data_IF_884952327591
#
_entry.id   IF_884952327591
#
_cell.length_a   1.000
_cell.length_b   1.000
_cell.length_c   1.000
_cell.angle_alpha   90.00
_cell.angle_beta   90.00
_cell.angle_gamma   90.00
#
_symmetry.space_group_name_H-M   'P 1'
#
loop_
_entity.id
_entity.type
_entity.pdbx_description
1 polymer ?
#
# COMPACT_ATOMS: atom_id res chain seq x y z
N UNK A 1 -6.02 11.88 -4.95
CA UNK A 1 -4.77 11.33 -3.83
C UNK A 1 -3.45 11.76 -4.57
N UNK A 2 -3.13 12.91 -3.64
CA UNK A 2 -1.49 13.49 -3.42
C UNK A 2 -0.84 11.73 -2.72
N UNK A 3 -0.24 11.18 -3.61
CA UNK A 3 1.09 10.54 -3.09
C UNK A 3 1.70 10.84 -2.12
N UNK A 4 1.78 10.64 -0.65
CA UNK A 4 2.79 11.24 0.09
C UNK A 4 4.20 9.94 0.18
N UNK A 5 5.18 10.52 0.96
CA UNK A 5 5.89 10.17 0.98
C UNK A 5 6.31 8.46 1.82
N UNK A 6 5.30 8.77 2.56
CA UNK A 6 5.02 7.62 3.86
C UNK A 6 3.89 6.61 3.37
N UNK A 7 3.42 6.84 1.81
CA UNK A 7 1.87 5.94 1.61
C UNK A 7 2.59 4.78 1.29
N UNK A 8 2.05 3.05 1.24
CA UNK A 8 2.19 2.12 0.95
C UNK A 8 1.91 2.38 -0.80
N UNK A 9 2.60 1.84 -1.43
CA UNK A 9 2.93 1.36 -2.99
C UNK A 9 2.26 0.28 -3.33
N UNK A 10 1.80 -0.47 -4.30
CA UNK A 10 1.30 -0.99 -4.84
C UNK A 10 2.62 -1.39 -5.99
N UNK A 11 3.28 -2.86 -6.42
CA UNK A 11 4.48 -2.85 -7.61
C UNK A 11 3.92 -4.18 -7.90
N UNK A 12 4.53 -4.11 -9.06
CA UNK A 12 5.36 -5.91 -9.45
C UNK A 12 6.80 -5.87 -9.27
N UNK A 13 7.36 -7.04 -8.58
CA UNK A 13 8.49 -7.51 -7.91
C UNK A 13 9.17 -8.20 -9.42
N UNK A 14 10.46 -6.92 -9.63
CA UNK A 14 11.25 -7.15 -10.26
C UNK A 14 12.18 -8.90 -10.55
N UNK A 15 12.12 -8.61 -9.03
CA UNK A 15 13.13 -9.93 -8.12
C UNK A 15 12.13 -11.05 -7.47
N UNK A 16 12.34 -11.92 -7.26
CA UNK A 16 12.53 -12.87 -6.17
C UNK A 16 12.22 -12.21 -5.08
N UNK A 17 11.30 -11.91 -4.31
CA UNK A 17 11.07 -10.99 -2.94
C UNK A 17 10.72 -11.89 -1.86
N UNK A 18 10.97 -11.52 -0.31
CA UNK A 18 9.96 -12.09 0.83
C UNK A 18 9.29 -11.29 1.29
N UNK A 19 8.10 -11.83 1.42
CA UNK A 19 7.18 -10.75 2.79
C UNK A 19 7.39 -10.91 3.98
N UNK A 20 7.82 -10.03 4.35
CA UNK A 20 7.95 -9.96 5.81
C UNK A 20 7.19 -9.97 7.45
N UNK A 21 6.26 -10.45 6.43
CA UNK A 21 5.08 -11.07 7.81
C UNK A 21 4.90 -12.24 7.79
N UNK A 22 4.67 -12.77 6.72
CA UNK A 22 4.28 -14.45 6.32
C UNK A 22 5.82 -15.18 6.16
N UNK A 23 7.10 -14.68 5.46
CA UNK A 23 7.95 -15.34 4.89
C UNK A 23 7.87 -15.97 3.80
N UNK A 24 6.60 -16.25 3.07
CA UNK A 24 6.47 -16.81 1.89
C UNK A 24 7.28 -15.71 0.79
N UNK A 25 8.00 -16.64 -0.34
CA UNK A 25 8.29 -16.23 -1.10
C UNK A 25 7.46 -15.60 -2.44
N UNK A 26 7.56 -14.06 -2.71
CA UNK A 26 7.10 -13.72 -3.99
C UNK A 26 7.40 -13.43 -4.95
N UNK A 27 7.16 -14.62 -5.68
CA UNK A 27 7.97 -14.75 -7.29
C UNK A 27 8.02 -13.38 -8.04
N UNK A 28 8.67 -13.68 -8.74
CA UNK A 28 9.01 -12.23 -9.88
C UNK A 28 7.89 -12.38 -10.95
N UNK A 29 7.57 -10.91 -11.30
CA UNK A 29 6.34 -10.19 -11.52
C UNK A 29 5.08 -10.36 -11.08
N UNK A 30 5.33 -10.81 -9.65
CA UNK A 30 4.10 -10.95 -9.02
C UNK A 30 3.81 -9.52 -8.29
N UNK A 31 2.23 -8.91 -7.73
CA UNK A 31 1.91 -7.85 -6.86
C UNK A 31 2.49 -8.17 -5.56
N UNK A 32 3.33 -7.09 -5.20
CA UNK A 32 3.73 -6.69 -3.85
C UNK A 32 3.02 -5.42 -3.51
N UNK A 33 2.90 -5.40 -2.19
CA UNK A 33 2.72 -4.15 -1.29
C UNK A 33 3.72 -3.54 -0.05
N UNK A 34 4.52 -2.38 -0.90
CA UNK A 34 5.65 -2.23 0.56
C UNK A 34 5.07 -0.82 0.83
N UNK A 35 5.35 -0.87 2.34
CA UNK A 35 4.80 0.10 3.40
C UNK A 35 6.56 1.29 4.02
N UNK A 36 6.38 2.02 3.25
CA UNK A 36 7.63 2.85 3.59
C UNK A 36 7.75 3.02 5.03
N UNK A 37 6.45 3.43 5.75
CA UNK A 37 6.35 3.65 7.53
C UNK A 37 6.59 2.90 7.88
N UNK A 38 6.85 1.40 7.68
CA UNK A 38 7.31 0.58 8.37
C UNK A 38 8.46 -0.48 7.69
N UNK A 39 8.67 -0.02 6.53
CA UNK A 39 9.83 -0.22 5.35
C UNK A 39 9.29 -2.00 5.66
N UNK A 40 8.31 -2.10 5.08
CA UNK A 40 8.22 -3.79 4.87
C UNK A 40 7.47 -4.02 3.43
N UNK A 41 7.79 -5.19 3.20
CA UNK A 41 7.34 -5.53 1.76
C UNK A 41 6.34 -6.83 2.13
N UNK A 42 5.35 -6.59 1.60
CA UNK A 42 4.13 -7.95 2.16
C UNK A 42 3.56 -8.03 0.63
N UNK A 43 3.42 -9.92 0.84
CA UNK A 43 2.61 -10.34 -0.68
C UNK A 43 0.99 -9.64 -0.79
N UNK A 44 0.53 -10.68 -1.67
CA UNK A 44 -0.73 -10.08 -1.93
C UNK A 44 -1.89 -10.15 -1.01
N UNK A 45 -1.32 -11.70 -0.65
CA UNK A 45 -2.52 -12.18 1.03
C UNK A 45 -2.24 -11.53 2.57
N UNK A 46 -1.07 -10.68 2.31
CA UNK A 46 -1.02 -9.88 3.88
C UNK A 46 -1.24 -8.62 3.40
N UNK A 47 -0.76 -8.16 2.73
CA UNK A 47 -1.08 -6.41 2.19
C UNK A 47 -2.01 -6.35 1.79
N UNK A 48 -2.63 -7.22 0.51
CA UNK A 48 -3.23 -6.78 -0.03
C UNK A 48 -4.61 -6.07 0.37
N UNK A 49 -5.20 -6.79 1.32
CA UNK A 49 -6.78 -6.17 1.98
C UNK A 49 -6.25 -4.75 3.25
N UNK A 50 -5.00 -5.03 3.79
CA UNK A 50 -4.62 -3.33 4.30
C UNK A 50 -4.10 -2.52 3.27
N UNK A 51 -3.43 -2.44 1.85
CA UNK A 51 -3.57 -1.60 1.02
C UNK A 51 -4.53 -1.25 0.34
N UNK A 52 -6.01 -2.03 0.12
CA UNK A 52 -7.22 -1.75 -0.16
C UNK A 52 -7.76 -0.71 0.93
N UNK A 53 -7.82 -1.10 2.02
CA UNK A 53 -8.10 -0.17 3.48
C UNK A 53 -7.76 0.77 3.64
N UNK A 54 -6.79 1.38 3.52
CA UNK A 54 -5.70 2.44 3.26
C UNK A 54 -6.28 2.94 1.84
N UNK A 55 -6.71 2.78 0.70
CA UNK A 55 -7.45 3.18 -0.23
C UNK A 55 -8.56 4.01 -0.11
N UNK A 56 -9.24 3.46 0.59
CA UNK A 56 -10.54 3.19 0.73
C UNK A 56 -10.65 4.72 1.71
N UNK A 57 -10.06 4.64 3.17
CA UNK A 57 -9.79 5.64 3.70
C UNK A 57 -9.19 7.05 3.51
N UNK A 58 -8.20 6.76 2.50
CA UNK A 58 -7.45 7.75 1.76
C UNK A 58 -8.63 9.00 0.75
N UNK A 59 -9.09 7.70 0.06
CA UNK A 59 -10.54 8.58 -0.83
C UNK A 59 -11.52 9.57 0.10
N UNK A 60 -12.07 8.51 1.20
CA UNK A 60 -12.91 9.34 2.38
C UNK A 60 -12.12 10.58 2.99
N UNK A 61 -10.76 10.75 3.55
CA UNK A 61 -10.42 12.14 4.02
C UNK A 61 -10.15 13.41 3.08
N UNK A 62 -10.00 12.31 1.82
CA UNK A 62 -9.43 13.73 0.35
C UNK A 62 -11.32 14.03 -0.07
N UNK A 63 -12.36 13.62 0.46
CA UNK A 63 -13.99 14.06 0.37
C UNK A 63 -14.23 14.91 1.43
N UNK A 64 -13.71 14.67 2.42
CA UNK A 64 -13.94 15.19 3.67
C UNK A 64 -12.98 17.03 3.90
N UNK A 65 -11.78 16.89 3.32
CA UNK A 65 -11.09 17.41 3.33
C UNK A 65 -11.51 18.75 2.65
N UNK A 66 -12.13 18.14 1.10
CA UNK A 66 -12.48 19.49 0.22
C UNK A 66 -14.22 19.77 0.17
N UNK A 67 -14.62 19.22 1.21
CA UNK A 67 -16.18 19.36 1.82
C UNK A 67 -15.80 20.83 2.82
N UNK A 68 -14.86 20.72 3.49
CA UNK A 68 -14.48 21.78 4.35
C UNK A 68 -13.78 22.84 4.30
N UNK A 69 -13.05 22.72 3.35
CA UNK A 69 -12.17 24.29 2.27
C UNK A 69 -13.16 25.25 1.71
N UNK A 70 -14.44 25.27 2.19
CA UNK A 70 -14.78 26.37 1.80
C UNK A 70 -14.46 27.53 2.92
N UNK A 71 -13.83 27.94 2.34
CA UNK A 71 -13.54 29.42 2.69
C UNK A 71 -12.97 30.73 2.47
#
# INVERSE_FOLDING_TARGET
MRHYENDPRAFRTRFFSTCSKCSKKIPQDSMAYYFPATRKLLCQSCGGAVYNAFLSSATNEEYYSRQYNYR
#
